data_IF_882113224877
#
_entry.id   IF_882113224877
#
_cell.length_a   1.000
_cell.length_b   1.000
_cell.length_c   1.000
_cell.angle_alpha   90.00
_cell.angle_beta   90.00
_cell.angle_gamma   90.00
#
_symmetry.space_group_name_H-M   'P 1'
#
loop_
_entity.id
_entity.type
_entity.pdbx_description
1 polymer ?
2 non-polymer ?
3 non-polymer ?
4 water ?
#
# COMPACT_ATOMS: atom_id res chain seq x y z
N UNK A 6 39.87 -9.50 5.72
CA UNK A 6 38.59 -9.88 5.08
C UNK A 6 38.33 -9.03 3.82
N UNK A 7 37.48 -9.56 2.94
CA UNK A 7 37.19 -8.98 1.64
C UNK A 7 36.16 -7.86 1.75
N UNK A 8 36.10 -7.04 0.69
CA UNK A 8 35.43 -5.76 0.82
C UNK A 8 34.60 -5.41 -0.38
N UNK A 9 34.40 -6.37 -1.29
CA UNK A 9 33.40 -6.22 -2.32
C UNK A 9 32.00 -6.03 -1.72
N UNK A 10 31.14 -5.41 -2.53
CA UNK A 10 29.78 -5.05 -2.15
C UNK A 10 28.88 -5.39 -3.34
N UNK A 11 27.94 -6.34 -3.15
CA UNK A 11 26.90 -6.60 -4.15
C UNK A 11 25.63 -5.92 -3.68
N UNK A 12 24.96 -5.18 -4.56
CA UNK A 12 23.74 -4.50 -4.15
C UNK A 12 22.70 -4.57 -5.25
N UNK A 13 21.44 -4.46 -4.82
CA UNK A 13 20.28 -4.44 -5.70
C UNK A 13 19.39 -3.29 -5.25
N UNK A 14 18.80 -2.59 -6.20
CA UNK A 14 17.86 -1.51 -5.95
C UNK A 14 16.56 -1.82 -6.66
N UNK A 15 15.44 -1.66 -5.95
CA UNK A 15 14.13 -1.96 -6.49
C UNK A 15 13.17 -0.88 -6.06
N UNK A 16 12.09 -0.74 -6.83
CA UNK A 16 11.04 0.23 -6.59
C UNK A 16 9.71 -0.48 -6.57
N UNK A 17 8.93 -0.25 -5.51
CA UNK A 17 7.74 -1.05 -5.24
C UNK A 17 6.56 -0.15 -4.96
N UNK A 18 5.43 -0.37 -5.61
CA UNK A 18 4.28 0.52 -5.42
C UNK A 18 3.52 0.12 -4.18
N UNK A 19 2.73 1.06 -3.69
CA UNK A 19 1.78 0.77 -2.64
C UNK A 19 0.48 0.26 -3.24
N UNK A 20 -0.41 -0.22 -2.36
CA UNK A 20 -1.69 -0.74 -2.81
C UNK A 20 -2.77 -0.27 -1.85
N UNK A 21 -4.01 -0.38 -2.28
CA UNK A 21 -5.16 0.15 -1.56
C UNK A 21 -6.24 -0.93 -1.59
N UNK A 22 -6.64 -1.41 -0.41
CA UNK A 22 -7.63 -2.46 -0.33
C UNK A 22 -9.02 -1.93 -0.65
N UNK A 23 -9.74 -2.63 -1.52
CA UNK A 23 -11.14 -2.32 -1.74
C UNK A 23 -12.04 -3.29 -0.97
N UNK A 24 -11.58 -4.52 -0.76
CA UNK A 24 -12.14 -5.42 0.25
C UNK A 24 -11.09 -5.56 1.35
N UNK A 25 -11.45 -5.27 2.60
CA UNK A 25 -10.43 -4.96 3.62
C UNK A 25 -9.95 -6.17 4.42
N UNK A 26 -8.67 -6.14 4.74
CA UNK A 26 -8.01 -7.03 5.68
C UNK A 26 -8.14 -6.33 7.01
N UNK A 27 -8.78 -6.99 7.98
CA UNK A 27 -8.85 -6.49 9.37
C UNK A 27 -9.10 -7.67 10.30
N UNK A 28 -8.03 -8.15 10.93
CA UNK A 28 -8.01 -9.14 11.96
C UNK A 28 -7.19 -10.33 11.48
N UNK A 29 -6.34 -10.78 12.39
CA UNK A 29 -5.54 -11.99 12.17
C UNK A 29 -6.11 -13.19 12.93
N UNK A 30 -5.84 -14.37 12.40
CA UNK A 30 -5.93 -15.60 13.18
C UNK A 30 -4.57 -16.09 13.66
N UNK A 31 -3.45 -15.51 13.16
CA UNK A 31 -2.11 -15.90 13.62
C UNK A 31 -1.21 -14.68 13.64
N UNK A 32 -0.83 -14.21 14.83
CA UNK A 32 -0.06 -12.97 14.99
C UNK A 32 1.41 -13.12 14.62
N UNK A 33 1.89 -14.32 14.39
CA UNK A 33 3.28 -14.58 14.08
C UNK A 33 3.48 -14.83 12.60
N UNK A 34 2.69 -15.74 12.03
CA UNK A 34 2.77 -15.96 10.60
C UNK A 34 1.98 -14.93 9.81
N UNK A 35 1.18 -14.08 10.49
CA UNK A 35 0.38 -13.05 9.84
C UNK A 35 -0.57 -13.72 8.86
N UNK A 36 -1.52 -14.46 9.39
CA UNK A 36 -2.60 -15.01 8.59
C UNK A 36 -3.92 -14.34 8.94
N UNK A 37 -4.68 -13.92 7.95
CA UNK A 37 -5.86 -13.10 8.22
C UNK A 37 -7.09 -13.97 8.44
N UNK A 38 -8.15 -13.35 8.98
CA UNK A 38 -9.45 -14.03 9.10
C UNK A 38 -10.33 -13.93 7.85
N UNK A 39 -9.90 -13.16 6.85
CA UNK A 39 -10.62 -13.18 5.58
C UNK A 39 -9.68 -12.77 4.44
N UNK A 40 -10.13 -13.06 3.21
CA UNK A 40 -9.43 -12.64 2.03
C UNK A 40 -9.50 -11.12 1.92
N UNK A 41 -8.60 -10.55 1.10
CA UNK A 41 -8.69 -9.15 0.77
C UNK A 41 -8.30 -8.94 -0.68
N UNK A 42 -8.75 -7.82 -1.22
CA UNK A 42 -8.49 -7.46 -2.60
C UNK A 42 -8.11 -6.01 -2.67
N UNK A 43 -7.07 -5.71 -3.44
CA UNK A 43 -6.57 -4.35 -3.52
C UNK A 43 -6.21 -3.99 -4.95
N UNK A 44 -6.03 -2.68 -5.14
CA UNK A 44 -5.51 -2.14 -6.38
C UNK A 44 -4.11 -1.54 -6.14
N UNK A 45 -3.13 -2.04 -6.89
CA UNK A 45 -1.80 -1.44 -6.90
C UNK A 45 -1.82 -0.10 -7.60
N UNK A 46 -1.27 0.92 -6.95
CA UNK A 46 -1.22 2.25 -7.51
C UNK A 46 0.06 2.46 -8.32
N UNK A 47 -0.04 3.36 -9.29
CA UNK A 47 1.09 3.91 -10.00
C UNK A 47 2.14 4.41 -9.02
N UNK A 48 3.42 4.18 -9.30
CA UNK A 48 4.46 4.54 -8.32
C UNK A 48 4.55 6.01 -7.92
N UNK A 49 4.27 6.96 -8.81
CA UNK A 49 4.60 8.36 -8.53
C UNK A 49 4.00 8.83 -7.20
N UNK A 50 4.81 9.52 -6.42
CA UNK A 50 4.44 10.04 -5.10
C UNK A 50 3.83 8.97 -4.18
N UNK A 51 3.98 7.70 -4.53
CA UNK A 51 3.41 6.66 -3.72
C UNK A 51 4.34 5.49 -3.45
N UNK A 52 5.40 5.32 -4.24
CA UNK A 52 6.17 4.11 -4.12
C UNK A 52 7.20 4.20 -2.97
N UNK A 53 7.83 3.07 -2.71
CA UNK A 53 8.97 2.97 -1.83
C UNK A 53 10.15 2.45 -2.65
N UNK A 54 11.31 3.04 -2.46
CA UNK A 54 12.50 2.69 -3.22
C UNK A 54 13.49 2.15 -2.22
N UNK A 55 14.08 1.01 -2.55
CA UNK A 55 14.91 0.33 -1.59
C UNK A 55 16.17 -0.22 -2.25
N UNK A 56 17.28 -0.12 -1.54
CA UNK A 56 18.55 -0.67 -1.95
C UNK A 56 19.03 -1.62 -0.85
N UNK A 57 19.40 -2.84 -1.24
CA UNK A 57 19.94 -3.81 -0.30
C UNK A 57 21.34 -4.20 -0.75
N UNK A 58 22.20 -4.49 0.22
CA UNK A 58 23.59 -4.73 -0.08
C UNK A 58 24.13 -5.77 0.87
N UNK A 59 25.01 -6.63 0.36
CA UNK A 59 25.75 -7.60 1.15
C UNK A 59 27.25 -7.39 0.91
N UNK A 60 28.03 -7.59 1.98
CA UNK A 60 29.47 -7.51 1.95
C UNK A 60 30.05 -8.31 3.11
N UNK A 61 31.15 -9.03 2.89
CA UNK A 61 31.81 -9.71 4.04
C UNK A 61 32.32 -8.74 5.08
N UNK A 62 32.47 -7.48 4.73
CA UNK A 62 32.98 -6.49 5.67
C UNK A 62 31.89 -5.84 6.52
N UNK A 63 30.62 -6.12 6.29
CA UNK A 63 29.56 -5.64 7.18
C UNK A 63 29.57 -6.47 8.45
N UNK A 64 29.71 -5.80 9.59
CA UNK A 64 29.69 -6.49 10.89
C UNK A 64 28.26 -6.76 11.38
N UNK A 65 27.28 -5.98 10.89
CA UNK A 65 25.92 -6.02 11.40
C UNK A 65 24.88 -5.87 10.30
N UNK A 66 23.74 -6.56 10.47
CA UNK A 66 22.55 -6.16 9.74
C UNK A 66 22.18 -4.77 10.17
N UNK A 67 21.99 -3.86 9.19
CA UNK A 67 21.55 -2.51 9.50
C UNK A 67 20.60 -1.97 8.45
N UNK A 68 19.77 -1.02 8.87
CA UNK A 68 18.77 -0.51 7.97
C UNK A 68 18.55 0.97 8.21
N UNK A 69 18.29 1.69 7.12
CA UNK A 69 17.99 3.11 7.14
C UNK A 69 16.68 3.35 6.39
N UNK A 70 15.82 4.17 6.98
CA UNK A 70 14.53 4.53 6.39
C UNK A 70 14.47 6.04 6.34
N UNK A 71 14.37 6.57 5.14
CA UNK A 71 14.32 8.01 4.95
C UNK A 71 15.44 8.73 5.70
N UNK A 72 16.65 8.19 5.62
CA UNK A 72 17.79 8.86 6.21
C UNK A 72 18.17 8.41 7.61
N UNK A 73 17.22 7.95 8.40
CA UNK A 73 17.48 7.63 9.80
C UNK A 73 17.69 6.13 9.95
N UNK A 74 18.72 5.75 10.67
CA UNK A 74 18.88 4.34 11.01
C UNK A 74 17.76 3.90 11.95
N UNK A 75 17.39 2.63 11.86
CA UNK A 75 16.33 2.06 12.66
C UNK A 75 16.72 0.64 13.06
N UNK A 76 15.92 0.08 13.96
CA UNK A 76 16.20 -1.26 14.45
C UNK A 76 15.57 -2.34 13.57
N UNK A 77 16.37 -3.34 13.28
CA UNK A 77 15.92 -4.57 12.66
C UNK A 77 15.61 -5.61 13.71
N UNK A 78 15.63 -5.21 14.98
CA UNK A 78 15.52 -6.16 16.09
C UNK A 78 14.14 -6.83 16.13
N UNK A 79 13.09 -6.10 15.72
CA UNK A 79 11.70 -6.54 15.82
C UNK A 79 11.37 -7.79 15.02
N UNK A 80 10.26 -8.40 15.39
CA UNK A 80 9.88 -9.69 14.83
C UNK A 80 9.55 -9.58 13.35
N UNK A 81 8.96 -8.47 12.93
CA UNK A 81 8.59 -8.32 11.53
C UNK A 81 9.82 -8.35 10.62
N UNK A 82 10.85 -7.51 10.91
CA UNK A 82 12.09 -7.57 10.12
C UNK A 82 12.80 -8.90 10.32
N UNK A 83 12.82 -9.39 11.56
CA UNK A 83 13.53 -10.64 11.81
C UNK A 83 12.90 -11.79 11.06
N UNK A 84 11.58 -11.75 10.85
CA UNK A 84 10.95 -12.89 10.18
C UNK A 84 11.15 -12.83 8.66
N UNK A 85 11.09 -11.64 8.07
CA UNK A 85 11.40 -11.56 6.64
C UNK A 85 12.84 -11.96 6.35
N UNK A 86 13.80 -11.32 7.06
CA UNK A 86 15.21 -11.66 6.85
C UNK A 86 15.42 -13.16 6.98
N UNK A 87 14.88 -13.76 8.05
CA UNK A 87 15.09 -15.18 8.26
C UNK A 87 14.51 -16.00 7.12
N UNK A 88 13.29 -15.65 6.66
CA UNK A 88 12.66 -16.48 5.64
C UNK A 88 13.37 -16.35 4.30
N UNK A 89 13.75 -15.12 3.94
CA UNK A 89 14.39 -14.94 2.64
C UNK A 89 15.80 -15.54 2.67
N UNK A 90 16.53 -15.36 3.78
CA UNK A 90 17.88 -15.92 3.87
C UNK A 90 17.84 -17.41 3.69
N UNK A 91 16.87 -18.08 4.33
CA UNK A 91 16.78 -19.53 4.25
C UNK A 91 16.53 -20.04 2.82
N UNK A 92 16.13 -19.17 1.89
CA UNK A 92 15.95 -19.58 0.51
C UNK A 92 17.07 -19.07 -0.40
N UNK A 93 18.06 -18.36 0.16
CA UNK A 93 19.18 -17.87 -0.61
C UNK A 93 19.91 -19.02 -1.29
N UNK A 94 20.49 -18.73 -2.46
CA UNK A 94 21.23 -19.71 -3.23
C UNK A 94 22.61 -19.19 -3.67
N UNK A 95 23.31 -19.98 -4.48
CA UNK A 95 24.60 -19.56 -5.02
C UNK A 95 24.44 -18.34 -5.93
N UNK A 96 25.30 -17.35 -5.71
CA UNK A 96 25.35 -16.14 -6.53
C UNK A 96 26.77 -16.03 -7.06
N UNK A 97 26.90 -15.51 -8.26
CA UNK A 97 28.22 -15.29 -8.82
C UNK A 97 28.15 -14.11 -9.76
N UNK A 98 28.93 -13.06 -9.44
CA UNK A 98 29.20 -11.93 -10.33
C UNK A 98 30.62 -12.10 -10.93
N UNK A 99 30.69 -12.53 -12.18
CA UNK A 99 31.99 -12.92 -12.72
C UNK A 99 32.84 -11.68 -13.03
N UNK A 100 32.22 -10.61 -13.51
CA UNK A 100 32.95 -9.39 -13.80
C UNK A 100 33.68 -8.87 -12.56
N UNK A 101 33.09 -9.04 -11.38
CA UNK A 101 33.68 -8.49 -10.17
C UNK A 101 34.45 -9.53 -9.38
N UNK A 102 34.57 -10.76 -9.86
CA UNK A 102 35.23 -11.81 -9.09
C UNK A 102 34.60 -12.17 -7.76
N UNK A 103 33.27 -12.28 -7.70
CA UNK A 103 32.58 -12.59 -6.45
C UNK A 103 31.79 -13.88 -6.63
N UNK A 104 32.05 -14.84 -5.74
CA UNK A 104 31.30 -16.08 -5.61
C UNK A 104 30.75 -16.12 -4.20
N UNK A 105 29.43 -16.16 -4.08
CA UNK A 105 28.78 -16.39 -2.80
C UNK A 105 28.21 -17.80 -2.84
N UNK A 106 28.67 -18.64 -1.93
CA UNK A 106 28.11 -19.98 -1.78
C UNK A 106 26.83 -19.92 -0.92
N UNK A 107 25.87 -20.77 -1.25
CA UNK A 107 24.63 -20.86 -0.48
C UNK A 107 24.87 -20.73 1.02
N UNK A 108 25.86 -21.43 1.55
CA UNK A 108 26.09 -21.43 3.00
C UNK A 108 26.59 -20.09 3.50
N UNK A 109 27.26 -19.32 2.63
CA UNK A 109 27.83 -18.05 3.05
C UNK A 109 26.74 -17.12 3.59
N UNK A 110 25.55 -17.19 3.02
CA UNK A 110 24.48 -16.31 3.45
C UNK A 110 24.11 -16.49 4.92
N UNK A 111 24.40 -17.65 5.51
CA UNK A 111 24.15 -17.80 6.93
C UNK A 111 24.98 -16.84 7.78
N UNK A 112 26.03 -16.23 7.22
CA UNK A 112 26.87 -15.33 8.00
C UNK A 112 27.00 -13.93 7.42
N UNK A 113 26.79 -13.76 6.13
CA UNK A 113 26.86 -12.44 5.55
C UNK A 113 25.77 -11.55 6.15
N UNK A 114 26.17 -10.40 6.67
CA UNK A 114 25.26 -9.37 7.08
C UNK A 114 24.87 -8.46 5.92
N UNK A 115 23.78 -7.74 6.13
CA UNK A 115 23.11 -6.97 5.10
C UNK A 115 22.97 -5.52 5.52
N UNK A 116 23.09 -4.62 4.55
CA UNK A 116 22.75 -3.23 4.73
C UNK A 116 21.57 -2.92 3.83
N UNK A 117 20.58 -2.24 4.38
CA UNK A 117 19.37 -1.87 3.66
C UNK A 117 19.14 -0.39 3.84
N UNK A 118 18.86 0.30 2.77
CA UNK A 118 18.46 1.69 2.85
C UNK A 118 17.21 1.85 1.99
N UNK A 119 16.26 2.63 2.49
CA UNK A 119 14.94 2.68 1.92
C UNK A 119 14.38 4.09 2.02
N UNK A 120 13.57 4.44 1.02
CA UNK A 120 13.04 5.78 0.93
C UNK A 120 11.58 5.70 0.49
N UNK A 121 10.71 6.37 1.24
CA UNK A 121 9.28 6.45 1.03
C UNK A 121 8.97 7.77 0.36
N UNK A 122 8.34 7.75 -0.82
CA UNK A 122 7.96 8.98 -1.49
C UNK A 122 6.61 9.55 -1.02
N UNK A 123 5.88 8.82 -0.20
CA UNK A 123 4.78 9.40 0.55
C UNK A 123 5.37 10.22 1.69
N UNK A 124 5.03 11.50 1.83
CA UNK A 124 5.40 12.24 3.06
C UNK A 124 5.06 11.46 4.34
N UNK A 125 6.00 11.47 5.30
CA UNK A 125 5.93 10.54 6.42
C UNK A 125 4.84 10.92 7.43
N UNK A 126 4.58 12.20 7.62
CA UNK A 126 3.49 12.58 8.55
C UNK A 126 2.20 12.81 7.75
N UNK A 127 2.13 12.37 6.51
CA UNK A 127 0.94 12.50 5.64
C UNK A 127 -0.03 11.36 5.99
N UNK A 128 0.44 10.13 6.11
CA UNK A 128 -0.46 9.06 6.57
C UNK A 128 -0.66 7.91 5.61
N UNK A 129 0.23 7.56 4.73
CA UNK A 129 -0.06 6.40 3.86
C UNK A 129 0.75 5.21 4.36
N UNK A 130 0.24 4.01 4.14
CA UNK A 130 0.92 2.78 4.56
C UNK A 130 2.33 2.77 3.99
N UNK A 131 3.31 3.05 4.80
CA UNK A 131 4.70 2.92 4.32
C UNK A 131 5.05 1.44 4.36
N UNK A 132 4.50 0.73 5.31
CA UNK A 132 4.78 -0.69 5.55
C UNK A 132 4.48 -1.53 4.33
N UNK A 133 3.39 -1.33 3.69
CA UNK A 133 3.07 -2.24 2.60
C UNK A 133 4.14 -2.20 1.52
N UNK A 134 4.35 -1.05 0.89
CA UNK A 134 5.33 -1.03 -0.18
C UNK A 134 6.69 -1.42 0.36
N UNK A 135 6.99 -1.03 1.60
CA UNK A 135 8.28 -1.27 2.22
C UNK A 135 8.70 -2.71 2.43
N UNK A 136 7.91 -3.53 3.12
CA UNK A 136 8.30 -4.93 3.24
C UNK A 136 8.22 -5.66 1.89
N UNK A 137 7.31 -5.26 1.00
CA UNK A 137 7.31 -5.90 -0.31
C UNK A 137 8.61 -5.59 -1.04
N UNK A 138 9.07 -4.34 -0.94
CA UNK A 138 10.29 -3.94 -1.64
C UNK A 138 11.49 -4.69 -1.07
N UNK A 139 11.60 -4.71 0.26
CA UNK A 139 12.67 -5.44 0.91
C UNK A 139 12.72 -6.89 0.41
N UNK A 140 11.59 -7.59 0.50
CA UNK A 140 11.57 -8.98 0.07
C UNK A 140 11.93 -9.08 -1.39
N UNK A 141 11.36 -8.23 -2.22
CA UNK A 141 11.61 -8.35 -3.66
C UNK A 141 13.08 -8.10 -3.99
N UNK A 142 13.68 -7.07 -3.39
CA UNK A 142 15.07 -6.76 -3.69
C UNK A 142 16.02 -7.83 -3.16
N UNK A 143 15.80 -8.29 -1.92
CA UNK A 143 16.63 -9.35 -1.34
C UNK A 143 16.51 -10.64 -2.13
N UNK A 144 15.34 -10.92 -2.67
CA UNK A 144 15.16 -12.13 -3.45
C UNK A 144 16.01 -12.09 -4.71
N UNK A 145 16.12 -10.91 -5.35
CA UNK A 145 17.07 -10.75 -6.46
C UNK A 145 18.51 -10.91 -5.97
N UNK A 146 18.88 -10.15 -4.91
CA UNK A 146 20.22 -10.21 -4.36
C UNK A 146 20.68 -11.65 -4.15
N UNK A 147 19.90 -12.44 -3.41
CA UNK A 147 20.29 -13.78 -2.99
C UNK A 147 19.90 -14.85 -3.98
N UNK A 148 19.45 -14.47 -5.16
CA UNK A 148 19.15 -15.46 -6.21
C UNK A 148 18.14 -16.52 -5.76
N UNK A 149 17.07 -16.08 -5.12
CA UNK A 149 16.03 -16.98 -4.65
C UNK A 149 15.21 -17.43 -5.85
N UNK A 150 14.85 -18.71 -5.87
CA UNK A 150 14.28 -19.21 -7.12
C UNK A 150 12.75 -19.28 -7.05
N UNK A 151 12.09 -18.19 -6.71
CA UNK A 151 10.68 -18.27 -6.33
C UNK A 151 9.85 -17.21 -7.02
N UNK A 152 8.67 -17.62 -7.44
CA UNK A 152 7.81 -16.70 -8.17
C UNK A 152 7.22 -15.67 -7.21
N UNK A 153 6.66 -14.58 -7.76
CA UNK A 153 6.07 -13.53 -6.90
C UNK A 153 5.06 -14.06 -5.89
N UNK A 154 4.29 -15.09 -6.26
CA UNK A 154 3.30 -15.56 -5.30
C UNK A 154 3.97 -16.17 -4.08
N UNK A 155 5.02 -17.00 -4.26
CA UNK A 155 5.73 -17.48 -3.08
C UNK A 155 6.45 -16.34 -2.34
N UNK A 156 6.94 -15.32 -3.06
CA UNK A 156 7.60 -14.23 -2.35
C UNK A 156 6.60 -13.45 -1.54
N UNK A 157 5.39 -13.29 -2.09
CA UNK A 157 4.22 -12.82 -1.36
C UNK A 157 4.20 -13.28 0.07
N UNK A 158 4.36 -14.59 0.26
CA UNK A 158 4.20 -15.21 1.56
C UNK A 158 5.24 -14.71 2.54
N UNK A 159 6.44 -14.40 2.04
CA UNK A 159 7.48 -13.86 2.90
C UNK A 159 7.17 -12.42 3.24
N UNK A 160 6.82 -11.61 2.23
CA UNK A 160 6.50 -10.22 2.53
C UNK A 160 5.36 -10.15 3.54
N UNK A 161 4.44 -11.12 3.47
CA UNK A 161 3.28 -11.12 4.36
C UNK A 161 3.72 -11.12 5.80
N UNK A 162 4.83 -11.80 6.09
CA UNK A 162 5.31 -11.87 7.47
C UNK A 162 5.93 -10.57 7.93
N UNK A 163 6.13 -9.59 7.03
CA UNK A 163 6.58 -8.29 7.48
C UNK A 163 5.39 -7.39 7.72
N UNK A 164 4.42 -7.49 6.81
CA UNK A 164 3.17 -6.77 6.92
C UNK A 164 2.15 -7.45 6.03
N UNK A 165 0.94 -7.68 6.57
CA UNK A 165 -0.08 -8.40 5.82
C UNK A 165 -0.40 -7.74 4.49
N UNK A 166 -0.62 -6.44 4.51
CA UNK A 166 -0.90 -5.76 3.26
C UNK A 166 0.29 -5.76 2.32
N UNK A 167 1.52 -6.02 2.81
CA UNK A 167 2.67 -5.96 1.93
C UNK A 167 2.57 -7.05 0.86
N UNK A 168 1.97 -8.19 1.18
CA UNK A 168 1.99 -9.26 0.21
C UNK A 168 1.27 -8.89 -1.08
N UNK A 169 0.30 -7.98 -1.01
CA UNK A 169 -0.47 -7.59 -2.20
C UNK A 169 0.30 -6.66 -3.14
N UNK A 170 1.43 -6.11 -2.70
CA UNK A 170 2.25 -5.22 -3.54
C UNK A 170 3.29 -5.94 -4.40
N UNK A 171 3.24 -7.26 -4.45
CA UNK A 171 4.11 -8.01 -5.35
C UNK A 171 3.56 -8.17 -6.75
N UNK A 172 2.34 -7.67 -7.01
CA UNK A 172 1.78 -7.69 -8.35
C UNK A 172 1.22 -6.32 -8.67
N UNK A 173 1.06 -6.04 -9.98
CA UNK A 173 0.31 -4.85 -10.38
C UNK A 173 -1.15 -5.16 -10.54
N UNK A 174 -1.92 -4.14 -10.84
CA UNK A 174 -3.30 -4.37 -11.17
C UNK A 174 -4.16 -4.53 -9.93
N UNK A 175 -4.98 -5.58 -9.96
CA UNK A 175 -5.90 -5.93 -8.88
C UNK A 175 -5.43 -7.24 -8.32
N UNK A 176 -5.34 -7.33 -7.01
CA UNK A 176 -4.63 -8.42 -6.38
C UNK A 176 -5.46 -8.92 -5.22
N UNK A 177 -5.51 -10.24 -5.08
CA UNK A 177 -6.17 -10.92 -4.00
C UNK A 177 -5.16 -11.57 -3.09
N UNK A 178 -5.31 -11.34 -1.81
CA UNK A 178 -4.59 -12.06 -0.78
C UNK A 178 -5.57 -13.13 -0.30
N UNK A 179 -5.24 -14.37 -0.58
CA UNK A 179 -5.98 -15.54 -0.12
C UNK A 179 -5.68 -15.81 1.33
N UNK A 180 -6.74 -16.03 2.14
CA UNK A 180 -6.48 -16.19 3.56
C UNK A 180 -5.73 -17.49 3.82
N UNK A 181 -5.87 -18.47 2.94
CA UNK A 181 -5.26 -19.78 3.15
C UNK A 181 -5.92 -20.56 4.27
N UNK A 182 -5.69 -21.87 4.29
CA UNK A 182 -6.21 -22.73 5.36
C UNK A 182 -5.17 -23.64 6.00
N UNK A 183 -3.94 -23.62 5.52
CA UNK A 183 -2.90 -24.43 6.15
C UNK A 183 -2.30 -23.70 7.35
N UNK A 184 -1.95 -24.48 8.38
CA UNK A 184 -1.40 -23.92 9.61
C UNK A 184 -0.07 -23.22 9.37
N UNK A 185 0.73 -23.70 8.41
CA UNK A 185 2.06 -23.16 8.19
C UNK A 185 2.00 -21.89 7.36
N UNK A 186 0.83 -21.50 6.89
CA UNK A 186 0.72 -20.27 6.16
C UNK A 186 1.12 -20.35 4.71
N UNK A 187 1.56 -21.52 4.24
CA UNK A 187 2.19 -21.58 2.92
C UNK A 187 1.23 -21.22 1.78
N UNK A 188 -0.07 -21.44 1.96
CA UNK A 188 -1.05 -21.05 0.95
C UNK A 188 -1.69 -19.69 1.20
N UNK A 189 -1.27 -18.97 2.23
CA UNK A 189 -1.76 -17.61 2.40
C UNK A 189 -0.89 -16.67 1.58
N UNK A 190 -1.27 -16.46 0.32
CA UNK A 190 -0.46 -15.75 -0.66
C UNK A 190 -1.32 -14.84 -1.52
N UNK A 191 -0.67 -13.92 -2.20
CA UNK A 191 -1.34 -13.03 -3.12
C UNK A 191 -1.33 -13.63 -4.51
N UNK A 192 -2.33 -13.27 -5.32
CA UNK A 192 -2.38 -13.63 -6.73
C UNK A 192 -2.98 -12.45 -7.47
N UNK A 193 -2.51 -12.23 -8.69
CA UNK A 193 -3.06 -11.19 -9.53
C UNK A 193 -4.42 -11.61 -10.08
N UNK A 194 -5.39 -10.70 -10.00
CA UNK A 194 -6.68 -10.97 -10.61
C UNK A 194 -6.69 -10.50 -12.06
N UNK A 195 -6.23 -9.28 -12.31
CA UNK A 195 -6.08 -8.71 -13.64
C UNK A 195 -4.91 -7.72 -13.55
N UNK A 196 -4.31 -7.40 -14.70
CA UNK A 196 -3.17 -6.49 -14.66
C UNK A 196 -3.66 -5.04 -14.68
N UNK A 197 -2.71 -4.10 -14.69
CA UNK A 197 -3.06 -2.68 -14.57
C UNK A 197 -3.66 -2.10 -15.83
N UNK A 198 -3.70 -2.86 -16.92
CA UNK A 198 -4.28 -2.39 -18.16
C UNK A 198 -5.74 -2.78 -18.33
N UNK A 199 -6.15 -3.92 -17.77
CA UNK A 199 -7.53 -4.38 -17.84
C UNK A 199 -8.55 -3.28 -17.57
N UNK A 200 -8.32 -2.47 -16.53
CA UNK A 200 -9.20 -1.36 -16.17
C UNK A 200 -8.39 -0.07 -16.12
N UNK A 201 -7.77 0.32 -17.23
CA UNK A 201 -6.89 1.48 -17.20
C UNK A 201 -7.64 2.80 -17.12
N UNK A 202 -8.96 2.80 -17.28
CA UNK A 202 -9.71 4.07 -17.21
C UNK A 202 -9.75 4.65 -15.79
N UNK A 203 -9.64 3.80 -14.76
CA UNK A 203 -9.85 4.29 -13.39
C UNK A 203 -8.81 5.36 -13.09
N UNK A 204 -9.25 6.44 -12.47
CA UNK A 204 -8.36 7.45 -11.92
C UNK A 204 -8.60 7.47 -10.42
N UNK A 205 -7.53 7.64 -9.65
CA UNK A 205 -7.57 7.63 -8.20
C UNK A 205 -7.17 8.99 -7.69
N UNK A 206 -7.87 9.45 -6.67
CA UNK A 206 -7.56 10.73 -6.05
C UNK A 206 -7.53 10.52 -4.55
N UNK A 207 -6.40 10.78 -3.93
CA UNK A 207 -6.25 10.65 -2.49
C UNK A 207 -6.31 12.04 -1.88
N UNK A 208 -7.20 12.23 -0.92
CA UNK A 208 -7.21 13.45 -0.13
C UNK A 208 -6.43 13.13 1.14
N UNK A 209 -5.25 13.72 1.28
CA UNK A 209 -4.49 13.64 2.52
C UNK A 209 -5.08 14.68 3.46
N UNK A 210 -5.76 14.20 4.49
CA UNK A 210 -6.58 15.04 5.36
C UNK A 210 -5.73 15.57 6.51
N UNK A 211 -5.95 16.84 6.87
CA UNK A 211 -5.32 17.41 8.05
C UNK A 211 -5.84 16.69 9.28
N UNK A 212 -4.92 16.23 10.12
CA UNK A 212 -5.31 15.77 11.44
C UNK A 212 -4.06 15.58 12.26
N UNK A 213 -4.11 16.00 13.52
CA UNK A 213 -2.99 15.81 14.42
C UNK A 213 -3.22 14.68 15.39
N UNK A 214 -4.50 14.32 15.62
CA UNK A 214 -4.87 13.04 16.21
C UNK A 214 -3.86 11.98 15.75
N UNK A 215 -3.14 11.32 16.67
CA UNK A 215 -2.33 10.19 16.24
C UNK A 215 -3.20 8.93 16.22
N UNK A 216 -3.10 8.17 15.14
CA UNK A 216 -4.01 7.05 14.89
C UNK A 216 -3.45 5.78 15.50
N UNK A 217 -4.30 5.05 16.21
CA UNK A 217 -4.00 3.68 16.58
C UNK A 217 -3.46 2.92 15.38
N UNK A 218 -2.41 2.16 15.59
CA UNK A 218 -1.80 1.44 14.48
C UNK A 218 -2.72 0.33 13.98
N UNK A 219 -2.53 -0.03 12.73
CA UNK A 219 -3.38 -1.05 12.15
C UNK A 219 -3.19 -2.37 12.91
N UNK A 220 -1.95 -2.66 13.31
CA UNK A 220 -1.63 -3.96 13.93
C UNK A 220 -2.28 -4.09 15.29
N UNK A 221 -2.19 -3.04 16.09
CA UNK A 221 -2.79 -3.06 17.43
C UNK A 221 -4.29 -2.98 17.32
N UNK A 222 -4.77 -2.07 16.49
CA UNK A 222 -6.18 -1.87 16.32
C UNK A 222 -6.90 -3.13 15.92
N UNK A 223 -6.34 -3.87 14.96
CA UNK A 223 -7.09 -5.02 14.47
C UNK A 223 -7.01 -6.14 15.49
N UNK A 224 -5.94 -6.16 16.29
CA UNK A 224 -5.87 -7.06 17.42
C UNK A 224 -6.95 -6.74 18.44
N UNK A 225 -7.05 -5.49 18.81
CA UNK A 225 -8.12 -5.08 19.70
C UNK A 225 -9.50 -5.50 19.17
N UNK A 226 -9.74 -5.36 17.86
CA UNK A 226 -11.05 -5.71 17.32
C UNK A 226 -11.29 -7.20 17.39
N UNK A 227 -10.30 -7.99 17.01
CA UNK A 227 -10.43 -9.44 17.17
C UNK A 227 -10.78 -9.80 18.62
N UNK A 228 -10.25 -9.02 19.57
CA UNK A 228 -10.43 -9.36 20.97
C UNK A 228 -11.75 -8.85 21.55
N UNK A 229 -12.28 -7.74 21.04
CA UNK A 229 -13.44 -7.14 21.66
C UNK A 229 -14.64 -6.89 20.75
N UNK A 230 -14.52 -6.93 19.44
CA UNK A 230 -15.65 -6.56 18.61
C UNK A 230 -16.53 -7.77 18.37
N UNK A 231 -17.79 -7.74 18.85
CA UNK A 231 -18.66 -8.90 18.60
C UNK A 231 -19.20 -8.97 17.18
N UNK A 232 -18.99 -7.94 16.32
CA UNK A 232 -19.48 -8.01 14.94
C UNK A 232 -18.45 -8.56 13.95
N UNK A 233 -17.15 -8.54 14.33
CA UNK A 233 -16.08 -8.88 13.38
C UNK A 233 -16.19 -10.31 12.89
N UNK A 234 -16.46 -11.24 13.79
CA UNK A 234 -16.54 -12.63 13.38
C UNK A 234 -17.62 -12.83 12.33
N UNK A 235 -18.75 -12.17 12.47
CA UNK A 235 -19.80 -12.29 11.49
C UNK A 235 -19.40 -11.63 10.18
N UNK A 236 -18.73 -10.50 10.25
CA UNK A 236 -18.16 -9.96 9.02
C UNK A 236 -17.30 -10.99 8.31
N UNK A 237 -16.38 -11.60 9.07
CA UNK A 237 -15.35 -12.43 8.44
C UNK A 237 -15.93 -13.71 7.85
N UNK A 238 -16.81 -14.36 8.57
CA UNK A 238 -17.39 -15.63 8.09
C UNK A 238 -18.54 -15.44 7.11
N UNK A 239 -19.36 -14.37 7.25
CA UNK A 239 -20.60 -14.31 6.48
C UNK A 239 -20.70 -13.17 5.51
N UNK A 240 -19.92 -12.10 5.66
CA UNK A 240 -20.02 -10.97 4.75
C UNK A 240 -18.93 -11.03 3.68
N UNK A 241 -17.69 -11.20 4.09
CA UNK A 241 -16.57 -10.93 3.19
C UNK A 241 -16.42 -12.01 2.12
N UNK A 242 -16.56 -13.30 2.44
CA UNK A 242 -16.44 -14.33 1.37
C UNK A 242 -17.32 -14.02 0.17
N UNK A 243 -18.55 -13.55 0.41
CA UNK A 243 -19.44 -13.21 -0.69
C UNK A 243 -18.97 -11.96 -1.39
N UNK A 244 -18.59 -10.93 -0.63
CA UNK A 244 -18.06 -9.71 -1.25
C UNK A 244 -16.80 -9.98 -2.08
N UNK A 245 -15.96 -10.92 -1.66
CA UNK A 245 -14.79 -11.27 -2.46
C UNK A 245 -15.21 -11.75 -3.84
N UNK A 246 -16.19 -12.69 -3.90
CA UNK A 246 -16.68 -13.19 -5.19
C UNK A 246 -17.36 -12.10 -6.01
N UNK A 247 -18.10 -11.20 -5.40
CA UNK A 247 -18.72 -10.17 -6.24
C UNK A 247 -17.67 -9.23 -6.78
N UNK A 248 -16.66 -8.92 -5.97
CA UNK A 248 -15.65 -7.97 -6.39
C UNK A 248 -14.77 -8.57 -7.49
N UNK A 249 -14.43 -9.85 -7.38
CA UNK A 249 -13.81 -10.53 -8.52
C UNK A 249 -14.62 -10.29 -9.82
N UNK A 250 -15.90 -10.69 -9.83
CA UNK A 250 -16.72 -10.48 -11.02
C UNK A 250 -16.77 -9.02 -11.44
N UNK A 251 -16.92 -8.12 -10.49
CA UNK A 251 -17.01 -6.72 -10.89
C UNK A 251 -15.73 -6.26 -11.57
N UNK A 252 -14.58 -6.82 -11.18
CA UNK A 252 -13.31 -6.39 -11.74
C UNK A 252 -13.14 -6.98 -13.11
N UNK A 253 -13.42 -8.29 -13.22
CA UNK A 253 -13.43 -8.98 -14.49
C UNK A 253 -14.22 -8.21 -15.56
N UNK A 254 -15.45 -7.79 -15.26
CA UNK A 254 -16.33 -7.18 -16.24
C UNK A 254 -16.40 -5.66 -16.13
N UNK A 255 -15.49 -5.03 -15.41
CA UNK A 255 -15.50 -3.58 -15.20
C UNK A 255 -16.89 -3.03 -14.93
N UNK A 256 -17.63 -3.72 -14.08
CA UNK A 256 -18.89 -3.19 -13.55
C UNK A 256 -18.57 -2.16 -12.48
N UNK A 257 -18.52 -0.89 -12.86
CA UNK A 257 -18.17 0.13 -11.88
C UNK A 257 -19.24 0.37 -10.84
N UNK A 258 -20.49 0.03 -11.14
CA UNK A 258 -21.58 0.26 -10.19
C UNK A 258 -21.52 -0.80 -9.10
N UNK A 259 -21.36 -2.06 -9.48
CA UNK A 259 -21.15 -3.08 -8.46
C UNK A 259 -19.85 -2.81 -7.70
N UNK A 260 -18.82 -2.37 -8.39
CA UNK A 260 -17.56 -2.08 -7.75
C UNK A 260 -17.73 -0.97 -6.75
N UNK A 261 -18.57 0.01 -7.05
CA UNK A 261 -18.74 1.12 -6.13
C UNK A 261 -19.53 0.70 -4.90
N UNK A 262 -20.61 -0.08 -5.08
CA UNK A 262 -21.37 -0.58 -3.94
C UNK A 262 -20.45 -1.34 -2.97
N UNK A 263 -19.64 -2.23 -3.51
CA UNK A 263 -18.77 -3.06 -2.67
C UNK A 263 -17.68 -2.24 -1.98
N UNK A 264 -17.02 -1.37 -2.69
CA UNK A 264 -15.91 -0.62 -2.11
C UNK A 264 -16.40 0.27 -0.98
N UNK A 265 -17.42 1.08 -1.21
CA UNK A 265 -17.92 1.96 -0.17
C UNK A 265 -18.41 1.12 1.02
N UNK A 266 -19.16 0.09 0.76
CA UNK A 266 -19.76 -0.58 1.88
C UNK A 266 -18.72 -1.39 2.64
N UNK A 267 -17.65 -1.83 2.00
CA UNK A 267 -16.71 -2.62 2.79
C UNK A 267 -15.82 -1.71 3.63
N UNK A 268 -15.48 -0.55 3.11
CA UNK A 268 -14.82 0.49 3.87
C UNK A 268 -15.68 0.90 5.04
N UNK A 269 -16.94 1.19 4.82
CA UNK A 269 -17.78 1.59 5.95
C UNK A 269 -17.90 0.49 6.98
N UNK A 270 -18.00 -0.75 6.55
CA UNK A 270 -18.16 -1.83 7.51
C UNK A 270 -16.89 -2.04 8.34
N UNK A 271 -15.71 -1.88 7.72
CA UNK A 271 -14.44 -1.90 8.44
C UNK A 271 -14.42 -0.80 9.51
N UNK A 272 -14.83 0.42 9.16
CA UNK A 272 -14.92 1.45 10.20
C UNK A 272 -16.02 1.16 11.19
N UNK A 273 -17.05 0.39 10.84
CA UNK A 273 -18.04 0.02 11.82
C UNK A 273 -17.46 -0.95 12.84
N UNK A 274 -16.64 -1.89 12.38
CA UNK A 274 -15.98 -2.81 13.30
C UNK A 274 -15.06 -2.06 14.26
N UNK A 275 -14.34 -1.05 13.75
CA UNK A 275 -13.52 -0.21 14.59
C UNK A 275 -14.35 0.52 15.65
N UNK A 276 -15.56 0.92 15.33
CA UNK A 276 -16.36 1.61 16.35
C UNK A 276 -16.92 0.63 17.37
N UNK A 277 -17.13 -0.61 16.96
CA UNK A 277 -17.61 -1.69 17.81
C UNK A 277 -16.51 -2.29 18.64
N UNK A 278 -15.29 -1.76 18.53
CA UNK A 278 -14.16 -2.23 19.31
C UNK A 278 -14.21 -1.57 20.68
N UNK A 279 -13.66 -2.26 21.68
CA UNK A 279 -13.60 -1.63 22.98
C UNK A 279 -12.16 -1.47 23.46
N UNK A 280 -11.66 -0.26 23.66
CA UNK A 280 -12.26 1.05 23.37
C UNK A 280 -12.43 1.25 21.84
N UNK A 281 -13.36 2.12 21.45
CA UNK A 281 -13.62 2.30 20.03
C UNK A 281 -12.43 2.96 19.36
N UNK A 282 -12.26 2.66 18.07
CA UNK A 282 -11.23 3.26 17.23
C UNK A 282 -11.90 4.13 16.18
N UNK A 283 -11.53 5.38 16.15
CA UNK A 283 -12.10 6.39 15.27
C UNK A 283 -11.01 6.83 14.31
N UNK A 284 -11.04 6.32 13.10
CA UNK A 284 -10.06 6.63 12.08
C UNK A 284 -10.52 7.74 11.16
N UNK A 285 -11.80 7.81 10.90
CA UNK A 285 -12.40 8.86 10.12
C UNK A 285 -12.73 10.03 11.01
N UNK A 286 -12.59 11.23 10.48
CA UNK A 286 -12.98 12.45 11.18
C UNK A 286 -14.09 13.15 10.41
N UNK A 287 -14.38 14.39 10.80
CA UNK A 287 -15.51 15.12 10.20
C UNK A 287 -15.21 15.48 8.75
N UNK A 288 -13.94 15.71 8.41
CA UNK A 288 -13.57 15.89 7.02
C UNK A 288 -13.87 14.63 6.21
N UNK A 289 -13.45 13.47 6.73
CA UNK A 289 -13.78 12.21 6.07
C UNK A 289 -15.27 12.11 5.77
N UNK A 290 -16.11 12.38 6.78
CA UNK A 290 -17.56 12.27 6.58
C UNK A 290 -18.00 13.24 5.49
N UNK A 291 -17.44 14.45 5.49
CA UNK A 291 -17.81 15.45 4.48
C UNK A 291 -17.45 14.97 3.07
N UNK A 292 -16.31 14.28 2.91
CA UNK A 292 -15.99 13.71 1.60
C UNK A 292 -16.96 12.61 1.20
N UNK A 293 -17.35 11.76 2.14
CA UNK A 293 -18.32 10.72 1.79
C UNK A 293 -19.64 11.35 1.39
N UNK A 294 -20.06 12.39 2.09
CA UNK A 294 -21.32 13.03 1.73
C UNK A 294 -21.22 13.65 0.35
N UNK A 295 -20.11 14.33 0.05
CA UNK A 295 -19.91 14.84 -1.30
C UNK A 295 -20.01 13.73 -2.33
N UNK A 296 -19.37 12.58 -2.07
CA UNK A 296 -19.36 11.51 -3.07
C UNK A 296 -20.76 10.94 -3.24
N UNK A 297 -21.50 10.77 -2.13
CA UNK A 297 -22.83 10.15 -2.22
C UNK A 297 -23.82 11.07 -2.92
N UNK A 298 -23.70 12.38 -2.67
CA UNK A 298 -24.50 13.37 -3.39
C UNK A 298 -24.15 13.38 -4.87
N UNK A 299 -22.86 13.53 -5.18
CA UNK A 299 -22.42 13.54 -6.56
C UNK A 299 -22.93 12.33 -7.32
N UNK A 300 -22.99 11.18 -6.66
CA UNK A 300 -23.42 10.00 -7.40
C UNK A 300 -24.93 9.97 -7.58
N UNK A 301 -25.69 10.46 -6.60
CA UNK A 301 -27.14 10.52 -6.74
C UNK A 301 -27.54 11.50 -7.84
N UNK A 302 -26.88 12.66 -7.90
CA UNK A 302 -27.10 13.66 -8.94
C UNK A 302 -26.38 13.33 -10.26
N UNK A 303 -26.04 12.07 -10.48
CA UNK A 303 -25.52 11.63 -11.77
C UNK A 303 -26.15 10.29 -12.13
N UNK A 304 -27.16 9.85 -11.39
CA UNK A 304 -27.82 8.59 -11.68
C UNK A 304 -26.89 7.43 -11.45
N UNK A 305 -26.27 6.91 -12.52
CA UNK A 305 -25.30 5.82 -12.35
C UNK A 305 -24.03 6.33 -11.67
N UNK A 306 -23.39 5.48 -10.87
CA UNK A 306 -22.30 5.96 -10.00
C UNK A 306 -21.06 6.33 -10.79
N UNK A 307 -20.43 7.43 -10.38
CA UNK A 307 -19.23 7.95 -11.02
C UNK A 307 -17.98 7.90 -10.12
N UNK A 308 -18.15 7.73 -8.80
CA UNK A 308 -17.03 7.85 -7.87
C UNK A 308 -17.22 6.87 -6.72
N UNK A 309 -16.17 6.09 -6.37
CA UNK A 309 -16.17 5.25 -5.17
C UNK A 309 -15.19 5.82 -4.14
N UNK A 310 -15.42 5.49 -2.87
CA UNK A 310 -14.50 5.95 -1.83
C UNK A 310 -14.11 4.76 -0.96
N UNK A 311 -12.96 4.91 -0.31
CA UNK A 311 -12.53 3.92 0.66
C UNK A 311 -11.54 4.57 1.59
N UNK A 312 -11.46 4.05 2.81
CA UNK A 312 -10.69 4.66 3.89
C UNK A 312 -9.95 3.56 4.61
N UNK A 313 -8.65 3.76 4.85
CA UNK A 313 -7.85 2.78 5.57
C UNK A 313 -7.79 3.23 7.03
N UNK A 314 -6.68 2.96 7.70
CA UNK A 314 -6.59 3.20 9.15
C UNK A 314 -6.22 4.65 9.41
N UNK A 315 -7.07 5.54 8.91
CA UNK A 315 -6.89 6.95 9.08
C UNK A 315 -7.98 7.70 8.36
N UNK A 316 -7.93 9.03 8.43
CA UNK A 316 -8.97 9.85 7.75
C UNK A 316 -8.73 10.10 6.27
N UNK A 317 -7.60 9.69 5.70
CA UNK A 317 -7.31 10.00 4.31
C UNK A 317 -8.35 9.34 3.43
N UNK A 318 -8.97 10.11 2.54
CA UNK A 318 -9.96 9.57 1.63
C UNK A 318 -9.28 9.12 0.36
N UNK A 319 -9.61 7.92 -0.09
CA UNK A 319 -9.22 7.44 -1.42
C UNK A 319 -10.47 7.42 -2.27
N UNK A 320 -10.45 8.17 -3.36
CA UNK A 320 -11.56 8.26 -4.31
C UNK A 320 -11.15 7.60 -5.60
N UNK A 321 -12.08 6.87 -6.22
CA UNK A 321 -11.81 6.14 -7.45
C UNK A 321 -12.83 6.59 -8.48
N UNK A 322 -12.36 7.31 -9.50
CA UNK A 322 -13.24 7.85 -10.53
C UNK A 322 -13.40 6.88 -11.70
N UNK A 323 -14.65 6.71 -12.15
CA UNK A 323 -14.99 5.81 -13.25
C UNK A 323 -14.12 6.03 -14.49
N UNK A 324 -13.74 7.30 -14.73
CA UNK A 324 -12.84 7.60 -15.85
C UNK A 324 -12.34 9.03 -15.73
N UNK A 325 -11.61 9.46 -16.75
CA UNK A 325 -10.84 10.69 -16.63
C UNK A 325 -11.73 11.94 -16.64
N UNK A 326 -12.82 11.91 -17.39
CA UNK A 326 -13.68 13.09 -17.41
C UNK A 326 -14.26 13.31 -16.03
N UNK A 327 -14.74 12.25 -15.38
CA UNK A 327 -15.16 12.32 -13.98
C UNK A 327 -14.04 12.89 -13.12
N UNK A 328 -12.83 12.38 -13.29
CA UNK A 328 -11.73 12.84 -12.46
C UNK A 328 -11.56 14.34 -12.57
N UNK A 329 -11.70 14.88 -13.80
CA UNK A 329 -11.48 16.31 -13.98
C UNK A 329 -12.59 17.12 -13.34
N UNK A 330 -13.84 16.70 -13.53
CA UNK A 330 -14.92 17.34 -12.78
C UNK A 330 -14.63 17.29 -11.27
N UNK A 331 -14.42 16.08 -10.74
CA UNK A 331 -14.27 15.88 -9.31
C UNK A 331 -13.17 16.75 -8.75
N UNK A 332 -12.04 16.83 -9.46
CA UNK A 332 -10.90 17.58 -8.93
C UNK A 332 -11.23 19.07 -8.79
N UNK A 333 -12.04 19.62 -9.69
CA UNK A 333 -12.53 20.99 -9.51
C UNK A 333 -13.60 21.03 -8.42
N UNK A 334 -14.46 20.03 -8.40
CA UNK A 334 -15.32 19.88 -7.24
C UNK A 334 -14.54 19.97 -5.94
N UNK A 335 -13.50 19.12 -5.80
CA UNK A 335 -12.84 19.02 -4.51
C UNK A 335 -12.16 20.32 -4.15
N UNK A 336 -11.61 21.02 -5.15
CA UNK A 336 -10.97 22.31 -4.88
C UNK A 336 -11.98 23.36 -4.40
N UNK A 337 -13.21 23.32 -4.90
CA UNK A 337 -14.24 24.23 -4.40
C UNK A 337 -14.58 23.92 -2.95
N UNK A 338 -14.80 22.62 -2.62
CA UNK A 338 -15.18 22.30 -1.25
C UNK A 338 -14.01 22.34 -0.28
N UNK A 339 -12.80 22.13 -0.75
CA UNK A 339 -11.62 22.12 0.11
C UNK A 339 -10.63 23.11 -0.48
N UNK A 340 -10.89 24.39 -0.32
CA UNK A 340 -9.97 25.43 -0.71
C UNK A 340 -8.71 25.33 0.17
N UNK A 341 -7.52 25.62 -0.34
CA UNK A 341 -6.25 25.52 0.41
C UNK A 341 -5.97 26.43 1.62
N UNK A 342 -4.78 26.33 2.19
CA UNK A 342 -4.33 27.28 3.23
C UNK A 342 -3.96 28.59 2.50
N UNK A 343 -4.06 29.77 3.12
CA UNK A 343 -3.73 30.96 2.34
C UNK A 343 -2.31 30.99 1.77
N UNK A 344 -2.15 31.51 0.56
CA UNK A 344 -0.87 31.58 -0.20
C UNK A 344 -0.36 30.15 -0.35
N UNK A 345 -0.96 29.35 -1.23
CA UNK A 345 -0.55 27.93 -1.39
C UNK A 345 -0.33 27.61 -2.87
N UNK A 346 0.86 27.21 -3.25
CA UNK A 346 1.12 26.93 -4.68
C UNK A 346 0.34 25.71 -5.15
N UNK A 347 -0.62 25.88 -6.02
CA UNK A 347 -1.34 24.71 -6.50
C UNK A 347 -0.42 23.64 -7.12
N UNK A 348 0.84 23.95 -7.42
CA UNK A 348 1.74 22.87 -7.80
C UNK A 348 2.02 21.96 -6.61
N UNK A 349 1.90 22.49 -5.40
CA UNK A 349 2.17 21.73 -4.17
C UNK A 349 0.92 21.05 -3.62
N UNK A 350 -0.25 21.62 -3.87
CA UNK A 350 -1.52 21.20 -3.30
C UNK A 350 -2.23 20.15 -4.15
N UNK A 351 -1.72 19.84 -5.33
CA UNK A 351 -2.30 18.76 -6.13
C UNK A 351 -1.22 18.05 -6.93
N UNK A 352 -0.68 16.96 -6.38
CA UNK A 352 0.38 16.18 -7.00
C UNK A 352 -0.23 15.20 -7.99
N UNK A 353 0.62 14.64 -8.83
CA UNK A 353 0.19 13.59 -9.73
C UNK A 353 -0.28 13.94 -11.12
N UNK A 354 0.01 13.00 -11.96
CA UNK A 354 -0.50 12.85 -13.28
C UNK A 354 -0.31 13.91 -14.28
N UNK A 355 -0.52 15.25 -14.00
CA UNK A 355 -0.14 16.37 -14.88
C UNK A 355 -1.26 16.90 -15.81
N UNK A 356 -1.76 15.98 -16.67
CA UNK A 356 -2.72 16.31 -17.73
C UNK A 356 -4.06 16.64 -17.13
N UNK A 357 -4.45 15.85 -16.11
CA UNK A 357 -5.74 16.02 -15.47
C UNK A 357 -5.71 17.27 -14.58
N UNK A 358 -4.57 17.54 -13.92
CA UNK A 358 -4.54 18.72 -13.05
C UNK A 358 -4.75 19.98 -13.88
N UNK A 359 -4.08 20.08 -15.03
CA UNK A 359 -4.27 21.17 -15.99
C UNK A 359 -5.60 20.89 -16.68
N UNK A 360 -6.69 21.39 -16.09
CA UNK A 360 -8.06 21.22 -16.60
C UNK A 360 -9.04 21.60 -15.48
N UNK A 368 -17.18 26.65 -12.21
CA UNK A 368 -17.85 26.08 -13.40
C UNK A 368 -19.23 25.48 -13.16
N UNK A 369 -20.03 26.24 -12.43
CA UNK A 369 -21.48 26.08 -12.26
C UNK A 369 -22.04 24.66 -12.35
N UNK A 370 -22.05 24.06 -13.53
CA UNK A 370 -22.61 22.72 -13.66
C UNK A 370 -22.01 21.71 -12.69
N UNK A 371 -20.87 22.02 -12.08
CA UNK A 371 -20.29 21.20 -11.03
C UNK A 371 -20.83 21.60 -9.67
N UNK A 372 -21.00 22.91 -9.41
CA UNK A 372 -21.68 23.37 -8.20
C UNK A 372 -23.00 22.62 -8.01
N UNK A 373 -23.61 22.17 -9.12
CA UNK A 373 -24.77 21.30 -9.06
C UNK A 373 -24.55 20.11 -8.14
N UNK A 374 -23.44 19.41 -8.32
CA UNK A 374 -23.27 18.07 -7.76
C UNK A 374 -22.69 18.06 -6.35
N UNK A 375 -22.19 19.19 -5.85
CA UNK A 375 -21.50 19.21 -4.57
C UNK A 375 -22.20 20.11 -3.56
N UNK A 376 -22.78 21.22 -4.00
CA UNK A 376 -23.57 22.05 -3.12
C UNK A 376 -22.82 23.19 -2.44
N UNK A 377 -22.30 22.93 -1.24
CA UNK A 377 -21.82 23.98 -0.35
C UNK A 377 -20.32 23.87 -0.11
N UNK A 378 -19.68 25.02 0.10
CA UNK A 378 -18.24 25.11 0.31
C UNK A 378 -17.93 25.00 1.80
N UNK A 379 -16.74 24.49 2.09
CA UNK A 379 -16.30 24.25 3.45
C UNK A 379 -15.34 25.33 3.92
N UNK A 380 -14.97 25.25 5.21
CA UNK A 380 -13.90 26.08 5.71
C UNK A 380 -12.60 25.73 4.98
N UNK A 381 -11.62 26.61 5.12
CA UNK A 381 -10.38 26.51 4.38
C UNK A 381 -9.40 25.58 5.10
N UNK A 382 -8.63 24.85 4.29
CA UNK A 382 -7.53 24.04 4.80
C UNK A 382 -7.90 22.76 5.52
N UNK A 383 -9.11 22.24 5.34
CA UNK A 383 -9.45 20.94 5.91
C UNK A 383 -8.64 19.82 5.27
N UNK A 384 -8.10 20.05 4.06
CA UNK A 384 -7.29 19.07 3.35
C UNK A 384 -5.87 19.60 3.19
N UNK A 385 -4.90 18.71 3.45
CA UNK A 385 -3.50 19.08 3.31
C UNK A 385 -3.06 19.08 1.85
N UNK A 386 -3.43 18.05 1.10
CA UNK A 386 -3.17 18.08 -0.32
C UNK A 386 -3.82 16.86 -0.95
N UNK A 387 -3.85 16.84 -2.27
CA UNK A 387 -4.44 15.80 -3.08
C UNK A 387 -3.35 15.12 -3.87
N UNK A 388 -3.58 13.87 -4.25
CA UNK A 388 -2.63 13.08 -5.01
C UNK A 388 -3.41 12.30 -6.05
N UNK A 389 -3.12 12.50 -7.32
CA UNK A 389 -3.83 11.72 -8.33
C UNK A 389 -2.94 10.59 -8.80
N UNK A 390 -3.54 9.46 -9.11
CA UNK A 390 -2.79 8.29 -9.46
C UNK A 390 -3.71 7.41 -10.29
N UNK A 391 -3.26 6.21 -10.56
CA UNK A 391 -3.89 5.29 -11.49
C UNK A 391 -3.54 3.89 -11.06
N UNK A 392 -4.29 2.88 -11.46
CA UNK A 392 -3.78 1.52 -11.32
C UNK A 392 -2.39 1.44 -11.95
N UNK A 393 -1.50 0.66 -11.31
CA UNK A 393 -0.10 0.61 -11.71
C UNK A 393 0.43 -0.80 -11.76
N UNK A 394 1.62 -0.93 -12.34
CA UNK A 394 2.28 -2.21 -12.43
C UNK A 394 2.91 -2.59 -11.09
N UNK A 395 3.44 -3.81 -11.02
CA UNK A 395 4.15 -4.28 -9.84
C UNK A 395 5.54 -3.71 -9.65
N UNK A 396 6.29 -4.31 -8.72
CA UNK A 396 7.64 -3.79 -8.42
C UNK A 396 8.60 -4.09 -9.55
N UNK A 397 9.64 -3.25 -9.65
CA UNK A 397 10.67 -3.40 -10.67
C UNK A 397 12.03 -3.18 -10.04
N UNK A 398 13.07 -3.82 -10.64
CA UNK A 398 14.47 -3.54 -10.37
C UNK A 398 14.92 -2.27 -11.11
N UNK A 399 15.74 -1.45 -10.46
CA UNK A 399 16.36 -0.27 -11.09
C UNK A 399 17.81 -0.62 -11.40
N UNK A 400 18.18 -0.58 -12.68
CA UNK A 400 19.57 -0.85 -13.08
C UNK A 400 20.47 0.39 -12.98
N UNK A 401 19.88 1.56 -13.09
CA UNK A 401 20.60 2.84 -13.05
C UNK A 401 21.12 3.11 -11.64
N UNK A 402 22.40 2.86 -11.42
CA UNK A 402 22.98 3.00 -10.08
C UNK A 402 22.91 4.43 -9.54
N UNK A 403 22.64 5.43 -10.37
CA UNK A 403 22.43 6.77 -9.80
C UNK A 403 21.31 6.75 -8.77
N UNK A 404 20.37 5.81 -8.91
CA UNK A 404 19.20 5.79 -8.03
C UNK A 404 19.43 4.95 -6.79
N UNK A 405 20.55 4.23 -6.69
CA UNK A 405 20.84 3.47 -5.49
C UNK A 405 20.99 4.44 -4.31
N UNK A 406 20.59 3.96 -3.13
CA UNK A 406 20.59 4.72 -1.90
C UNK A 406 21.78 4.39 -1.01
N UNK A 407 22.49 3.32 -1.31
CA UNK A 407 23.72 3.00 -0.65
C UNK A 407 24.90 3.32 -1.56
N UNK A 408 26.00 3.69 -0.93
CA UNK A 408 27.23 3.99 -1.63
C UNK A 408 27.82 2.70 -2.15
N UNK A 409 28.16 2.62 -3.45
CA UNK A 409 28.63 1.35 -4.02
C UNK A 409 29.92 0.81 -3.41
N UNK A 410 30.66 1.59 -2.62
CA UNK A 410 31.88 1.11 -2.00
C UNK A 410 31.82 0.98 -0.49
N UNK A 411 31.22 1.93 0.19
CA UNK A 411 31.06 1.77 1.63
C UNK A 411 29.87 0.91 2.01
N UNK A 412 28.87 0.79 1.13
CA UNK A 412 27.62 0.18 1.52
C UNK A 412 26.86 0.93 2.61
N UNK A 413 27.13 2.23 2.77
CA UNK A 413 26.44 3.08 3.73
C UNK A 413 25.65 4.13 2.97
N UNK A 414 24.67 4.75 3.62
CA UNK A 414 23.79 5.66 2.87
C UNK A 414 24.58 6.79 2.25
N UNK A 415 24.42 6.96 0.95
CA UNK A 415 24.57 8.25 0.32
C UNK A 415 23.79 9.25 1.20
#
# INVERSE_FOLDING_TARGET
GSHMAEEKWVVMVTAQTPTNIAVIKYWGKRDEVRILPINDSISVTLDPDHLCTLTTVAVSPSFDRDRMWLNGKEISLSGSRYQNCLREIRSRADDVEDKEKGIKIAKKDWEKLHLHIASHNNFPTAAGLASSAAGFACLVFALAKLMNVNEDPSQLSAIARQGSGSACRSLFGGFVKWNMGNKEDGSDSVAVQLVDDKHWDDLVIIIAVVSSRQKETSSTSGMRESVETSLLLQHRAKEVVPVRILQMEEAIKNRDFTSFTKLTCSDSNQFHAVCMDTSPPIFYMNDTSHRIISLVEKWNRSAGTPEIAYTFDAGPNAVMIARNRKVAVELLQGLLYCFPPKPDTDMKSYVLGDTSIVKEAGLEGELPQGIKDKIGSQDQKGEVSYFICSRPGRGPVVLQDQTQALLHPQTGLPK
#
